data_IF_755743887607
#
_entry.id   IF_755743887607
#
_cell.length_a   1.000
_cell.length_b   1.000
_cell.length_c   1.000
_cell.angle_alpha   90.00
_cell.angle_beta   90.00
_cell.angle_gamma   90.00
#
_symmetry.space_group_name_H-M   'P 1'
#
loop_
_entity.id
_entity.type
_entity.pdbx_description
1 polymer ?
#
# COMPACT_ATOMS: atom_id res chain seq x y z
N UNK A 1 -2.99 1.47 -7.19
CA UNK A 1 -3.57 0.30 -6.47
C UNK A 1 -2.42 0.09 -5.21
N UNK A 2 -3.28 -0.64 -4.45
CA UNK A 2 -2.65 -0.90 -2.97
C UNK A 2 -2.97 -1.97 -2.59
N UNK A 3 -2.16 -2.76 -1.61
CA UNK A 3 -2.40 -3.61 -0.79
C UNK A 3 -2.73 -5.66 -1.67
N UNK A 4 -2.35 -5.38 -3.02
CA UNK A 4 -2.41 -5.83 -3.49
C UNK A 4 -1.63 -7.63 -3.59
N UNK A 5 -1.07 -7.96 -2.27
CA UNK A 5 -0.48 -8.69 -1.97
C UNK A 5 -0.14 -10.09 -3.02
N UNK A 6 0.77 -9.56 -4.06
CA UNK A 6 0.76 -10.52 -5.12
C UNK A 6 1.82 -12.23 -4.77
N UNK A 7 2.12 -12.10 -3.34
CA UNK A 7 2.54 -13.47 -3.04
C UNK A 7 1.34 -14.29 -3.09
N UNK A 8 0.24 -14.02 -2.80
CA UNK A 8 -0.80 -14.88 -2.74
C UNK A 8 -2.18 -15.00 -4.26
N UNK A 9 -1.67 -14.26 -5.04
CA UNK A 9 -1.96 -14.40 -6.45
C UNK A 9 -1.26 -13.58 -7.38
N UNK A 10 -1.80 -13.65 -8.13
CA UNK A 10 -1.25 -13.27 -9.77
C UNK A 10 -1.95 -11.84 -9.43
N UNK A 11 -1.93 -11.44 -10.05
CA UNK A 11 -2.81 -9.54 -10.14
C UNK A 11 -2.11 -8.74 -12.08
N UNK A 12 -3.32 -9.24 -13.16
CA UNK A 12 -3.07 -8.62 -13.95
C UNK A 12 -3.37 -7.61 -14.02
N UNK A 13 -2.65 -6.41 -14.37
CA UNK A 13 -2.30 -5.23 -14.28
C UNK A 13 -3.57 -4.77 -15.26
N UNK A 14 -4.62 -3.94 -15.19
CA UNK A 14 -5.64 -3.31 -15.88
C UNK A 14 -5.09 -2.38 -17.03
N UNK A 15 -5.36 -2.70 -18.55
CA UNK A 15 -4.63 -1.80 -19.55
C UNK A 15 -5.31 -0.43 -19.72
N UNK A 16 -5.09 0.37 -18.93
CA UNK A 16 -5.80 1.51 -18.56
C UNK A 16 -5.07 2.82 -19.84
N UNK A 17 -6.00 3.90 -20.20
CA UNK A 17 -4.90 5.43 -20.52
C UNK A 17 -4.47 5.92 -19.48
N UNK A 18 -3.83 5.93 -18.88
CA UNK A 18 -3.05 6.59 -17.24
C UNK A 18 -1.75 6.67 -17.63
N UNK A 19 -1.53 8.19 -17.16
CA UNK A 19 -0.21 9.28 -17.33
C UNK A 19 0.80 8.46 -16.22
N UNK A 20 0.55 7.63 -15.24
CA UNK A 20 1.19 7.60 -14.04
C UNK A 20 0.56 6.41 -13.12
N UNK A 21 1.13 5.66 -13.04
CA UNK A 21 0.64 4.41 -11.86
C UNK A 21 1.40 4.17 -10.81
N UNK A 22 0.66 4.27 -9.39
CA UNK A 22 0.55 4.46 -8.30
C UNK A 22 0.66 3.21 -7.17
N UNK A 23 1.57 3.28 -6.48
CA UNK A 23 1.45 1.66 -5.97
C UNK A 23 1.85 1.64 -4.71
N UNK A 24 0.26 2.04 -3.95
CA UNK A 24 0.72 2.76 -2.44
C UNK A 24 0.55 1.44 -1.22
N UNK A 25 1.88 0.93 -1.51
CA UNK A 25 2.15 0.12 -0.29
C UNK A 25 1.44 -1.58 -0.24
N UNK A 26 1.84 -1.99 0.36
CA UNK A 26 1.84 -3.84 0.75
C UNK A 26 1.41 -4.38 -0.81
N UNK A 27 2.26 -4.15 -1.75
CA UNK A 27 2.38 -4.76 -2.79
C UNK A 27 2.85 -6.29 -2.79
N UNK A 28 4.18 -6.64 -2.54
CA UNK A 28 5.01 -7.45 -1.66
C UNK A 28 5.26 -7.11 -0.68
N UNK A 29 6.06 -8.60 0.59
CA UNK A 29 6.75 -8.58 0.67
C UNK A 29 8.61 -8.29 0.47
N UNK A 30 8.98 -7.00 0.94
CA UNK A 30 10.51 -6.81 0.99
C UNK A 30 10.80 -6.17 -0.25
N UNK A 31 11.54 -6.15 -1.15
CA UNK A 31 12.44 -5.69 -2.02
C UNK A 31 11.22 -6.19 -3.68
N UNK A 32 10.79 -7.46 -3.70
CA UNK A 32 10.05 -7.99 -4.78
C UNK A 32 8.83 -6.90 -4.98
N UNK A 33 8.40 -6.34 -4.12
CA UNK A 33 7.62 -5.37 -4.43
C UNK A 33 7.64 -4.29 -5.72
N UNK A 34 9.06 -3.66 -5.07
CA UNK A 34 9.58 -3.18 -6.16
C UNK A 34 10.46 -3.81 -7.39
N UNK A 35 10.64 -5.04 -7.48
CA UNK A 35 10.82 -5.54 -8.83
C UNK A 35 10.01 -6.12 -9.77
N UNK A 36 8.74 -6.28 -9.06
CA UNK A 36 7.57 -5.87 -10.06
C UNK A 36 7.13 -4.63 -9.99
N UNK A 37 7.33 -3.52 -9.48
CA UNK A 37 6.75 -2.22 -9.93
C UNK A 37 8.09 -2.30 -11.41
N UNK A 38 9.38 -2.42 -11.49
CA UNK A 38 10.00 -2.14 -12.85
C UNK A 38 9.39 -3.36 -13.63
N UNK A 39 9.06 -4.44 -13.60
CA UNK A 39 8.60 -4.99 -14.27
C UNK A 39 7.21 -4.48 -15.20
N UNK A 40 6.55 -3.65 -14.47
CA UNK A 40 4.91 -3.39 -14.44
C UNK A 40 5.38 -2.03 -15.64
N UNK A 41 6.48 -1.63 -15.20
CA UNK A 41 6.78 0.65 -15.97
C UNK A 41 6.23 0.53 -17.48
N UNK A 42 6.24 -1.27 -18.34
CA UNK A 42 5.54 -0.20 -19.79
C UNK A 42 5.82 0.79 -20.03
N UNK A 43 7.27 1.70 -20.21
CA UNK A 43 7.19 3.09 -20.42
C UNK A 43 6.64 3.97 -20.05
N UNK A 44 5.57 3.70 -18.40
CA UNK A 44 5.25 4.91 -17.95
C UNK A 44 5.84 5.28 -16.59
N UNK A 45 5.99 6.50 -15.94
CA UNK A 45 5.72 6.58 -14.29
C UNK A 45 5.37 5.62 -13.57
N UNK A 46 6.46 5.00 -12.17
CA UNK A 46 5.33 4.63 -11.09
C UNK A 46 5.85 5.08 -10.46
N UNK A 47 4.79 5.79 -9.14
CA UNK A 47 5.16 6.58 -7.92
C UNK A 47 5.20 4.73 -7.03
N UNK A 48 6.01 4.76 -5.99
CA UNK A 48 6.06 3.11 -4.99
C UNK A 48 5.93 4.08 -4.27
N UNK A 49 4.76 3.61 -2.68
CA UNK A 49 4.89 4.23 -1.65
C UNK A 49 5.24 2.51 -0.83
N UNK A 50 6.32 2.26 0.11
CA UNK A 50 6.46 1.45 0.66
C UNK A 50 5.35 1.15 2.02
N UNK A 51 4.61 0.01 1.98
CA UNK A 51 3.84 -0.25 3.14
C UNK A 51 4.40 -1.32 4.26
N UNK A 52 3.86 -1.46 5.05
CA UNK A 52 4.33 -2.39 6.50
C UNK A 52 4.72 -3.73 5.82
N UNK A 53 4.01 -4.41 4.85
CA UNK A 53 4.50 -5.40 4.55
C UNK A 53 5.61 -5.70 3.55
N UNK A 54 6.47 -4.74 3.34
CA UNK A 54 7.70 -4.72 2.84
C UNK A 54 8.68 -4.62 3.74
N UNK A 55 8.29 -3.94 4.60
CA UNK A 55 9.26 -4.77 5.86
C UNK A 55 8.84 -5.82 6.73
N UNK A 56 8.15 -6.79 6.17
CA UNK A 56 7.66 -8.16 6.91
C UNK A 56 9.24 -8.47 7.75
N UNK A 57 9.22 -9.07 8.53
CA UNK A 57 10.53 -9.70 8.99
C UNK A 57 11.69 -8.74 9.40
N UNK A 58 11.80 -7.62 9.60
CA UNK A 58 13.05 -6.84 9.76
C UNK A 58 12.20 -5.53 10.62
N UNK A 59 12.98 -4.79 11.34
CA UNK A 59 12.68 -4.26 12.46
C UNK A 59 13.54 -2.77 11.96
N UNK A 60 12.53 -1.60 11.31
CA UNK A 60 12.21 -0.28 10.66
C UNK A 60 12.19 0.29 11.86
N UNK A 61 12.76 1.42 12.40
CA UNK A 61 12.16 2.63 13.57
C UNK A 61 10.79 3.34 12.58
N UNK A 62 9.84 2.32 12.33
CA UNK A 62 8.80 3.05 12.27
C UNK A 62 7.60 3.30 12.78
N UNK A 63 6.47 4.28 12.85
CA UNK A 63 5.77 5.44 13.62
C UNK A 63 4.21 5.00 12.82
N UNK A 64 4.06 3.80 13.30
CA UNK A 64 2.76 3.40 12.44
C UNK A 64 1.36 4.40 13.27
N UNK A 65 0.77 5.26 12.92
CA UNK A 65 0.08 5.94 13.20
C UNK A 65 -0.98 5.86 12.25
N UNK A 66 -2.28 4.87 12.94
CA UNK A 66 -3.69 4.38 12.36
C UNK A 66 -4.32 4.93 13.19
N UNK A 67 -5.54 6.13 12.64
CA UNK A 67 -6.75 6.47 12.91
C UNK A 67 -8.40 5.96 12.02
N UNK A 68 -8.07 4.32 12.20
CA UNK A 68 -9.35 3.97 11.21
C UNK A 68 -10.38 3.96 12.21
N UNK A 69 -11.32 3.98 11.76
CA UNK A 69 -12.88 4.30 12.46
C UNK A 69 -13.33 2.66 12.71
N UNK A 70 -12.92 1.92 12.35
CA UNK A 70 -13.63 0.43 12.38
C UNK A 70 -14.88 0.61 12.06
N UNK A 71 -15.27 -0.94 12.18
CA UNK A 71 -17.16 -1.56 11.64
C UNK A 71 -17.87 -0.95 12.60
N UNK A 72 -18.90 -0.31 12.49
CA UNK A 72 -20.18 -0.30 13.53
C UNK A 72 -20.01 -1.64 14.74
N UNK A 73 -19.71 -1.34 15.72
CA UNK A 73 -19.75 -2.32 16.56
C UNK A 73 -18.37 -2.84 17.20
N UNK A 74 -17.44 -2.11 16.52
CA UNK A 74 -15.75 -2.64 16.50
C UNK A 74 -14.81 -1.69 17.05
N UNK A 75 -14.22 -1.76 17.75
CA UNK A 75 -13.77 -0.79 18.88
C UNK A 75 -13.91 0.99 18.56
N UNK A 76 -14.51 0.98 19.58
CA UNK A 76 -15.32 2.20 19.20
C UNK A 76 -14.19 3.63 20.31
N UNK A 77 -13.02 3.06 20.57
CA UNK A 77 -12.75 3.80 21.17
C UNK A 77 -11.17 4.21 20.79
N UNK A 78 -10.80 3.59 19.53
CA UNK A 78 -9.56 4.15 18.63
C UNK A 78 -9.56 4.92 17.77
N UNK A 79 -11.19 5.50 17.37
CA UNK A 79 -10.69 6.78 16.42
C UNK A 79 -10.88 7.41 16.90
N UNK A 80 -9.80 8.55 16.64
CA UNK A 80 -9.54 10.34 17.35
C UNK A 80 -10.37 10.77 15.93
N UNK A 81 -11.28 11.62 15.78
CA UNK A 81 -11.44 12.65 14.92
C UNK A 81 -10.49 13.70 14.54
N UNK A 82 -9.42 13.87 15.84
CA UNK A 82 -8.86 14.94 15.94
C UNK A 82 -7.86 14.52 14.49
N UNK A 83 -7.25 13.52 14.61
CA UNK A 83 -6.20 12.83 13.73
C UNK A 83 -7.02 12.83 12.06
N UNK A 84 -8.08 13.23 11.82
CA UNK A 84 -8.03 13.31 10.30
C UNK A 84 -8.05 14.66 9.55
N UNK A 85 -7.14 14.23 8.87
CA UNK A 85 -6.95 15.31 7.83
C UNK A 85 -7.83 15.48 6.50
N UNK A 86 -9.21 16.13 6.71
CA UNK A 86 -9.92 16.65 5.77
C UNK A 86 -8.73 17.72 4.55
N UNK A 87 -9.66 17.71 3.80
CA UNK A 87 -9.16 19.05 2.58
C UNK A 87 -10.08 19.71 1.85
#
# INVERSE_FOLDING_TARGET
MSDLHIEFADFDTPDVDADVTVLAGDVHTRDRGLQFARALSNHRPIVYVAGNHEFYGTAVPTRVVSNQRGYPGECPQRFDPGLVVAL
#
